data_IF_540982220747
#
_entry.id   IF_540982220747
#
_cell.length_a   1.000
_cell.length_b   1.000
_cell.length_c   1.000
_cell.angle_alpha   90.00
_cell.angle_beta   90.00
_cell.angle_gamma   90.00
#
_symmetry.space_group_name_H-M   'P 1'
#
loop_
_entity.id
_entity.type
_entity.pdbx_description
1 polymer ?
#
# COMPACT_ATOMS: atom_id res chain seq x y z
N UNK A 1 2.41 31.94 -1.00
CA UNK A 1 3.05 32.10 -2.10
C UNK A 1 2.06 31.62 -2.88
N UNK A 2 1.45 31.96 -4.04
CA UNK A 2 0.66 31.41 -5.51
C UNK A 2 1.53 32.03 -6.49
N UNK A 3 2.11 30.81 -7.41
CA UNK A 3 3.18 31.11 -8.96
C UNK A 3 1.97 31.89 -9.46
N UNK A 4 1.91 33.15 -10.10
CA UNK A 4 1.90 33.98 -10.55
C UNK A 4 1.39 33.48 -12.25
N UNK A 5 2.62 32.67 -12.94
CA UNK A 5 2.37 32.22 -13.99
C UNK A 5 2.42 30.81 -14.32
N UNK A 6 1.62 30.00 -13.49
CA UNK A 6 0.93 28.78 -13.50
C UNK A 6 -0.56 28.93 -14.03
N UNK A 7 -1.09 29.07 -15.00
CA UNK A 7 -2.36 29.16 -15.34
C UNK A 7 -3.56 28.30 -14.11
N UNK A 8 -4.89 29.37 -13.82
CA UNK A 8 -5.66 28.65 -12.76
C UNK A 8 -5.83 27.27 -13.32
N UNK A 9 -6.03 26.31 -12.12
CA UNK A 9 -6.48 24.93 -12.39
C UNK A 9 -7.43 24.44 -13.05
N UNK A 10 -8.68 25.36 -13.43
CA UNK A 10 -9.52 25.33 -13.97
C UNK A 10 -9.30 25.52 -15.50
N UNK A 11 -8.80 26.88 -15.58
CA UNK A 11 -7.85 27.04 -17.23
C UNK A 11 -7.29 25.85 -17.93
N UNK A 12 -6.33 25.60 -16.95
CA UNK A 12 -5.62 24.03 -17.46
C UNK A 12 -6.41 22.77 -17.44
N UNK A 13 -7.60 22.61 -16.77
CA UNK A 13 -8.34 21.48 -16.81
C UNK A 13 -8.79 21.68 -18.29
N UNK A 14 -9.75 23.06 -18.55
CA UNK A 14 -10.80 23.13 -19.22
C UNK A 14 -9.89 23.14 -20.89
N UNK A 15 -8.65 23.82 -20.84
CA UNK A 15 -7.71 23.34 -22.06
C UNK A 15 -7.27 22.01 -22.35
N UNK A 16 -7.33 20.75 -21.51
CA UNK A 16 -6.76 19.40 -21.67
C UNK A 16 -7.59 18.56 -21.81
N UNK A 17 -8.98 18.81 -21.26
CA UNK A 17 -9.90 17.78 -20.84
C UNK A 17 -11.44 18.46 -21.40
N UNK A 18 -11.07 19.26 -22.19
CA UNK A 18 -12.48 19.61 -22.50
C UNK A 18 -13.98 20.23 -21.47
N UNK A 19 -13.00 19.87 -20.43
CA UNK A 19 -14.84 20.23 -18.78
C UNK A 19 -14.59 20.60 -17.92
N UNK A 20 -15.61 20.99 -17.12
CA UNK A 20 -14.87 21.68 -16.07
C UNK A 20 -14.22 20.89 -15.34
N UNK A 21 -13.40 21.92 -14.14
CA UNK A 21 -12.54 21.12 -12.77
C UNK A 21 -13.70 20.28 -12.17
N UNK A 22 -15.02 20.43 -11.95
CA UNK A 22 -16.02 20.01 -10.99
C UNK A 22 -16.29 18.49 -11.84
N UNK A 23 -16.43 18.45 -12.91
CA UNK A 23 -16.41 17.49 -13.78
C UNK A 23 -15.68 16.36 -13.84
N UNK A 24 -13.97 16.76 -13.99
CA UNK A 24 -13.17 15.92 -14.13
C UNK A 24 -13.11 15.26 -12.44
N UNK A 25 -13.06 16.49 -11.41
CA UNK A 25 -13.11 15.49 -10.43
C UNK A 25 -14.15 14.63 -9.66
N UNK A 26 -15.41 14.83 -10.48
CA UNK A 26 -16.46 14.07 -10.78
C UNK A 26 -16.21 12.90 -11.07
N UNK A 27 -15.75 12.86 -12.26
CA UNK A 27 -14.95 11.29 -12.80
C UNK A 27 -14.26 10.78 -12.26
N UNK A 28 -13.42 11.04 -11.75
CA UNK A 28 -12.57 10.74 -10.46
C UNK A 28 -12.69 10.22 -9.17
N UNK A 29 -14.03 10.62 -8.48
CA UNK A 29 -14.95 10.21 -7.75
C UNK A 29 -15.79 8.63 -8.48
N UNK A 30 -16.07 8.64 -9.19
CA UNK A 30 -17.00 7.75 -9.90
C UNK A 30 -16.47 6.76 -10.18
N UNK A 31 -15.03 6.83 -10.99
CA UNK A 31 -14.06 5.88 -11.07
C UNK A 31 -13.43 5.70 -9.75
N UNK A 32 -13.77 5.60 -8.26
CA UNK A 32 -13.19 5.32 -7.09
C UNK A 32 -11.88 5.83 -7.23
N UNK A 33 -11.36 6.64 -7.41
CA UNK A 33 -9.62 7.12 -7.73
C UNK A 33 -9.14 7.73 -6.55
N UNK A 34 -8.46 7.70 -5.49
CA UNK A 34 -7.99 8.20 -5.24
C UNK A 34 -6.82 9.17 -5.16
N UNK A 35 -6.97 10.53 -4.41
CA UNK A 35 -5.84 11.59 -4.59
C UNK A 35 -4.29 11.32 -5.46
N UNK A 36 -4.09 10.37 -4.87
CA UNK A 36 -2.58 10.06 -5.71
C UNK A 36 -2.83 8.96 -7.20
N UNK A 37 -4.12 8.48 -7.16
CA UNK A 37 -4.23 8.27 -9.06
C UNK A 37 -4.41 9.47 -9.22
N UNK A 38 -5.56 10.30 -9.04
CA UNK A 38 -5.77 11.38 -9.58
C UNK A 38 -4.49 12.13 -10.22
N UNK A 39 -3.55 12.17 -9.02
CA UNK A 39 -2.23 12.71 -9.48
C UNK A 39 -1.77 12.27 -10.81
N UNK A 40 -1.41 10.99 -10.94
CA UNK A 40 -0.54 10.51 -11.67
C UNK A 40 -1.61 10.47 -13.53
N UNK A 41 -2.84 10.57 -13.26
CA UNK A 41 -3.47 10.60 -14.44
C UNK A 41 -3.94 12.34 -14.43
N UNK A 42 -4.10 12.93 -13.89
CA UNK A 42 -4.63 14.46 -14.26
C UNK A 42 -3.43 15.14 -14.45
N UNK A 43 -1.79 14.89 -13.90
CA UNK A 43 -0.91 15.26 -14.06
C UNK A 43 -0.66 16.67 -12.83
N UNK A 44 -1.48 16.59 -11.93
CA UNK A 44 -1.43 17.39 -10.97
C UNK A 44 -1.17 16.92 -9.94
N UNK A 45 -0.80 17.90 -8.73
CA UNK A 45 0.08 17.47 -7.90
C UNK A 45 -1.57 17.12 -6.72
N UNK A 46 -1.34 16.22 -5.74
CA UNK A 46 -2.48 15.60 -5.10
C UNK A 46 -3.05 16.44 -4.01
N UNK A 47 -1.74 17.57 -3.59
CA UNK A 47 -2.33 18.83 -2.82
C UNK A 47 -2.95 19.78 -3.62
N UNK A 48 -3.11 20.08 -4.73
CA UNK A 48 -3.88 21.08 -5.77
C UNK A 48 -5.48 20.09 -5.84
N UNK A 49 -5.52 19.12 -6.13
CA UNK A 49 -6.54 18.17 -6.57
C UNK A 49 -7.61 18.32 -5.34
N UNK A 50 -6.48 17.91 -3.49
CA UNK A 50 -7.38 18.17 -2.54
C UNK A 50 -7.86 19.09 -2.25
N UNK A 51 -7.40 20.58 -2.46
CA UNK A 51 -7.49 21.72 -2.30
C UNK A 51 -9.24 22.21 -3.10
N UNK A 52 -8.85 21.66 -4.65
CA UNK A 52 -9.89 21.88 -5.65
C UNK A 52 -11.36 20.74 -5.57
N UNK A 53 -11.13 19.95 -5.21
CA UNK A 53 -11.98 18.66 -4.68
C UNK A 53 -12.85 19.44 -3.71
N UNK A 54 -12.00 19.92 -2.73
CA UNK A 54 -12.77 20.64 -1.17
C UNK A 54 -13.30 21.92 -1.48
N UNK A 55 -13.03 22.87 -2.62
CA UNK A 55 -13.83 23.58 -3.20
C UNK A 55 -14.91 23.63 -3.29
N UNK A 56 -15.45 22.44 -4.29
CA UNK A 56 -16.29 21.94 -4.94
C UNK A 56 -17.17 20.24 -3.96
N UNK A 57 -16.91 20.59 -2.66
CA UNK A 57 -17.32 19.57 -1.84
C UNK A 57 -17.22 17.75 -2.07
N UNK A 58 -16.27 18.03 -2.83
CA UNK A 58 -16.20 16.54 -3.72
C UNK A 58 -15.11 15.84 -2.71
N UNK A 59 -15.44 14.49 -2.28
CA UNK A 59 -14.64 13.78 -1.22
C UNK A 59 -13.96 12.53 -2.46
N UNK A 60 -12.87 12.70 -2.59
CA UNK A 60 -12.14 11.45 -3.24
C UNK A 60 -11.99 10.62 -2.02
N UNK A 61 -11.67 9.27 -2.36
CA UNK A 61 -10.77 8.17 -1.61
C UNK A 61 -8.88 8.94 -0.77
N UNK A 62 -9.32 8.88 0.24
CA UNK A 62 -7.83 9.05 0.83
C UNK A 62 -7.41 7.97 0.95
N UNK A 63 -6.03 7.72 0.11
CA UNK A 63 -5.79 6.43 -0.10
C UNK A 63 -4.97 5.82 1.61
N UNK A 64 -5.91 4.63 1.79
CA UNK A 64 -5.66 3.69 2.66
C UNK A 64 -6.47 2.46 2.72
N UNK A 65 -6.14 2.02 1.07
CA UNK A 65 -6.64 0.78 0.46
C UNK A 65 -5.34 0.15 0.61
N UNK A 66 -5.00 -0.31 1.67
CA UNK A 66 -4.00 -1.37 1.67
C UNK A 66 -4.35 -2.32 1.28
N UNK A 67 -4.19 -2.52 -0.23
CA UNK A 67 -4.39 -3.92 -1.07
C UNK A 67 -3.28 -4.30 -2.03
N UNK A 68 -2.18 -3.84 -1.49
CA UNK A 68 -0.78 -4.50 -1.64
C UNK A 68 -0.38 -5.18 -0.53
N UNK A 69 -1.15 -5.29 0.79
CA UNK A 69 -0.57 -6.09 1.90
C UNK A 69 -1.01 -7.64 2.22
N UNK A 70 -2.38 -7.65 1.10
CA UNK A 70 -2.49 -9.60 0.82
C UNK A 70 -0.98 -10.16 -0.16
N UNK A 71 -0.36 -9.24 -0.99
CA UNK A 71 0.36 -9.94 -1.23
C UNK A 71 1.79 -10.07 -0.84
N UNK A 72 1.98 -9.43 0.52
CA UNK A 72 2.90 -9.36 1.37
C UNK A 72 2.66 -10.22 2.66
N UNK A 73 1.34 -10.36 2.88
CA UNK A 73 0.79 -11.43 4.28
C UNK A 73 1.16 -12.25 4.14
N UNK A 74 0.85 -12.82 3.02
CA UNK A 74 0.64 -14.34 2.91
C UNK A 74 2.48 -15.08 1.95
N UNK A 75 2.98 -14.00 2.17
CA UNK A 75 4.85 -14.54 2.24
C UNK A 75 5.15 -14.35 3.74
N UNK A 76 4.76 -13.26 4.64
CA UNK A 76 5.59 -13.59 5.67
C UNK A 76 4.87 -15.01 6.59
N UNK A 77 3.31 -15.07 6.30
CA UNK A 77 2.65 -16.55 7.10
C UNK A 77 3.10 -17.44 6.62
N UNK A 78 3.57 -17.62 5.15
CA UNK A 78 3.90 -18.91 4.48
C UNK A 78 5.70 -18.99 5.12
N UNK A 79 6.02 -17.44 5.22
CA UNK A 79 8.11 -18.23 5.92
C UNK A 79 7.91 -18.64 7.56
N UNK A 80 6.83 -18.10 8.21
CA UNK A 80 6.70 -18.38 9.31
C UNK A 80 6.14 -19.70 9.67
N UNK A 81 5.30 -20.08 8.93
CA UNK A 81 5.15 -21.74 8.77
C UNK A 81 6.22 -22.70 8.26
N UNK A 82 6.82 -22.17 7.39
CA UNK A 82 8.01 -22.72 7.02
C UNK A 82 9.20 -22.98 8.27
N UNK A 83 9.56 -21.96 8.80
CA UNK A 83 10.12 -22.18 10.27
C UNK A 83 9.64 -23.06 11.54
N UNK A 84 7.83 -23.47 11.43
CA UNK A 84 7.25 -23.85 12.10
C UNK A 84 7.14 -25.34 11.90
N UNK A 85 7.39 -25.70 10.42
CA UNK A 85 7.61 -27.33 10.36
C UNK A 85 8.44 -28.07 11.18
N UNK A 86 7.88 -29.68 10.71
CA UNK A 86 8.77 -30.48 11.30
C UNK A 86 9.76 -31.38 10.75
N UNK A 87 9.89 -31.45 9.69
CA UNK A 87 10.72 -31.55 8.74
C UNK A 87 11.85 -30.59 8.56
N UNK A 88 13.13 -30.45 9.00
CA UNK A 88 13.96 -29.81 8.33
C UNK A 88 13.90 -29.16 7.37
N UNK A 89 14.76 -28.15 6.97
CA UNK A 89 14.71 -27.21 5.75
C UNK A 89 15.70 -25.95 5.99
N UNK A 90 15.89 -25.41 4.95
CA UNK A 90 17.01 -24.57 4.91
C UNK A 90 16.69 -23.64 5.94
N UNK A 91 15.10 -23.19 5.94
CA UNK A 91 14.68 -22.08 7.08
C UNK A 91 14.25 -22.41 8.64
N UNK A 92 14.90 -23.40 8.87
CA UNK A 92 14.37 -24.19 10.37
C UNK A 92 15.78 -25.31 11.20
N UNK A 93 16.68 -24.94 10.40
CA UNK A 93 17.84 -25.77 10.24
C UNK A 93 18.31 -25.25 12.16
N UNK A 94 18.31 -23.57 12.33
CA UNK A 94 18.71 -23.32 13.28
C UNK A 94 18.13 -23.02 14.61
N UNK A 95 16.91 -23.23 14.23
CA UNK A 95 15.56 -23.22 15.44
C UNK A 95 15.27 -24.73 15.81
N UNK A 96 15.69 -25.61 15.53
CA UNK A 96 15.71 -26.85 16.13
C UNK A 96 16.78 -27.37 17.23
N UNK A 97 16.50 -28.16 18.57
CA UNK A 97 17.34 -29.11 19.23
C UNK A 97 17.80 -29.68 18.20
N UNK A 98 19.42 -29.53 18.11
CA UNK A 98 20.13 -30.86 17.72
C UNK A 98 20.54 -31.88 18.38
N UNK A 99 20.16 -31.93 19.79
CA UNK A 99 20.54 -32.77 20.78
C UNK A 99 19.20 -33.44 21.05
N UNK A 100 19.31 -34.76 20.60
CA UNK A 100 18.37 -35.50 20.98
C UNK A 100 17.92 -36.03 22.67
N UNK A 101 16.71 -35.12 22.96
CA UNK A 101 16.64 -34.81 24.51
C UNK A 101 16.31 -36.47 25.17
N UNK A 102 15.82 -37.46 24.30
CA UNK A 102 15.81 -38.90 24.97
C UNK A 102 17.13 -39.37 25.17
N UNK A 103 18.21 -39.48 24.16
CA UNK A 103 19.49 -39.60 24.62
C UNK A 103 20.41 -39.00 25.55
N UNK A 104 20.32 -37.32 25.87
CA UNK A 104 20.77 -36.66 26.53
C UNK A 104 20.13 -37.34 27.96
N UNK A 105 18.97 -37.22 28.06
CA UNK A 105 18.17 -37.87 29.74
C UNK A 105 18.34 -39.01 29.88
N UNK A 106 19.06 -40.11 28.93
CA UNK A 106 19.74 -41.35 28.98
C UNK A 106 21.32 -41.87 29.57
N UNK A 107 21.62 -40.55 28.56
CA UNK A 107 23.25 -40.28 28.78
C UNK A 107 23.04 -40.01 30.63
N UNK A 108 22.34 -38.68 31.20
CA UNK A 108 22.46 -37.59 32.50
C UNK A 108 21.85 -39.02 33.02
N UNK A 109 21.16 -40.23 33.38
CA UNK A 109 20.76 -40.93 34.11
C UNK A 109 21.93 -42.06 34.57
N UNK A 110 22.60 -41.97 33.75
CA UNK A 110 23.61 -43.16 33.45
C UNK A 110 24.87 -42.68 34.25
N UNK A 111 25.18 -41.54 34.40
CA UNK A 111 25.99 -40.20 35.36
C UNK A 111 25.31 -39.94 36.61
#
# INVERSE_FOLDING_TARGET
MANQYTGNFEQIVKNRFNCSAKEVLLKCQRDGLSYQEAEKLLGFKHVTIRKWAKRFDIKLPARFRFNDDRFGQSKEVAYVNECKSNRINKTNIFSRCWVNMNLYSAIKAKS
#
